data_IF_332014711545
#
_entry.id   IF_332014711545
#
_cell.length_a   1.000
_cell.length_b   1.000
_cell.length_c   1.000
_cell.angle_alpha   90.00
_cell.angle_beta   90.00
_cell.angle_gamma   90.00
#
_symmetry.space_group_name_H-M   'P 1'
#
loop_
_entity.id
_entity.type
_entity.pdbx_description
1 polymer ?
#
# COMPACT_ATOMS: atom_id res chain seq x y z
N UNK A 1 22.59 -49.36 22.01
CA UNK A 1 22.37 -47.75 22.53
C UNK A 1 21.71 -46.90 21.95
N UNK A 2 20.43 -46.25 21.96
CA UNK A 2 20.10 -45.94 21.06
C UNK A 2 19.91 -44.39 21.63
N UNK A 3 19.86 -43.88 20.20
CA UNK A 3 19.80 -42.22 20.33
C UNK A 3 18.86 -41.85 19.07
N UNK A 4 17.53 -41.30 18.99
CA UNK A 4 17.04 -40.84 18.29
C UNK A 4 17.21 -39.52 18.99
N UNK A 5 17.04 -38.24 18.03
CA UNK A 5 16.48 -36.78 18.47
C UNK A 5 16.48 -36.10 17.22
N UNK A 6 14.53 -36.74 16.82
CA UNK A 6 14.90 -35.20 15.91
C UNK A 6 14.71 -33.70 16.39
N UNK A 7 14.82 -32.95 15.21
CA UNK A 7 13.87 -31.87 15.28
C UNK A 7 14.06 -30.38 14.14
N UNK A 8 13.90 -30.39 13.38
CA UNK A 8 13.57 -28.96 12.88
C UNK A 8 14.22 -28.59 11.45
N UNK A 9 13.68 -28.38 10.70
CA UNK A 9 13.23 -27.61 9.76
C UNK A 9 13.46 -25.84 9.84
N UNK A 10 14.48 -25.87 9.27
CA UNK A 10 14.77 -24.27 8.98
C UNK A 10 15.55 -24.08 7.79
N UNK A 11 15.15 -23.06 7.02
CA UNK A 11 15.78 -22.87 5.95
C UNK A 11 14.96 -22.89 4.48
N UNK A 12 13.54 -22.67 4.49
CA UNK A 12 13.06 -22.42 3.20
C UNK A 12 12.64 -20.48 2.98
N UNK A 13 13.12 -19.80 3.69
CA UNK A 13 12.78 -18.11 3.74
C UNK A 13 13.85 -17.33 3.30
N UNK A 14 14.68 -17.97 2.56
CA UNK A 14 16.18 -17.12 2.07
C UNK A 14 15.44 -16.81 0.12
N UNK A 15 15.41 -17.70 -0.22
CA UNK A 15 14.50 -17.61 -1.55
C UNK A 15 13.73 -16.59 -2.38
N UNK A 16 12.64 -15.83 -1.44
CA UNK A 16 11.31 -15.55 -1.55
C UNK A 16 11.90 -13.69 -1.99
N UNK A 17 13.08 -13.16 -1.11
CA UNK A 17 12.76 -12.15 -1.27
C UNK A 17 14.06 -11.20 -2.43
N UNK A 18 14.78 -12.32 -2.99
CA UNK A 18 15.39 -11.87 -4.56
C UNK A 18 14.86 -11.82 -5.19
N UNK A 19 12.99 -12.49 -5.06
CA UNK A 19 12.68 -12.41 -6.65
C UNK A 19 11.75 -11.30 -6.74
N UNK A 20 11.50 -10.39 -5.43
CA UNK A 20 10.56 -9.24 -5.72
C UNK A 20 11.42 -8.14 -5.87
N UNK A 21 12.63 -8.28 -5.67
CA UNK A 21 13.30 -6.90 -6.15
C UNK A 21 13.84 -6.96 -7.34
N UNK A 22 13.87 -8.56 -7.92
CA UNK A 22 13.97 -8.37 -9.05
C UNK A 22 13.11 -8.07 -10.43
N UNK A 23 11.59 -8.45 -10.01
CA UNK A 23 10.30 -8.09 -10.68
C UNK A 23 10.51 -6.60 -10.74
N UNK A 24 10.75 -5.50 -10.34
CA UNK A 24 10.82 -3.91 -10.08
C UNK A 24 12.01 -3.52 -11.14
N UNK A 25 13.67 -3.89 -11.00
CA UNK A 25 14.12 -3.89 -12.28
C UNK A 25 14.00 -3.96 -13.78
N UNK A 26 13.02 -4.36 -13.61
CA UNK A 26 12.84 -4.84 -15.40
C UNK A 26 11.84 -4.32 -15.82
N UNK A 27 10.75 -3.90 -15.30
CA UNK A 27 9.16 -3.09 -15.90
C UNK A 27 9.27 -1.50 -15.52
N UNK A 28 10.37 -1.10 -15.05
CA UNK A 28 10.40 0.01 -15.00
C UNK A 28 9.06 0.69 -13.92
N UNK A 29 8.89 2.17 -13.52
CA UNK A 29 8.02 2.28 -12.54
C UNK A 29 6.65 2.79 -12.77
N UNK A 30 6.30 1.66 -13.58
CA UNK A 30 4.83 1.70 -14.12
C UNK A 30 4.19 3.34 -15.18
N UNK A 31 2.94 2.64 -15.10
CA UNK A 31 2.07 4.39 -15.74
C UNK A 31 1.64 4.78 -14.75
N UNK A 32 1.86 5.70 -14.28
CA UNK A 32 0.75 6.29 -13.20
C UNK A 32 -0.29 6.79 -13.27
N UNK A 33 -1.66 6.27 -12.37
CA UNK A 33 -3.03 6.51 -12.71
C UNK A 33 -3.91 7.35 -11.80
N UNK A 34 -3.14 7.44 -10.56
CA UNK A 34 -3.74 8.20 -9.64
C UNK A 34 -2.43 8.86 -8.84
N UNK A 35 -2.21 9.92 -7.90
CA UNK A 35 -1.07 10.43 -6.90
C UNK A 35 -2.55 11.10 -5.85
N UNK A 36 -1.96 11.26 -4.69
CA UNK A 36 -3.17 11.53 -3.70
C UNK A 36 -2.10 11.99 -2.22
N UNK A 37 -1.99 12.84 -1.84
CA UNK A 37 -1.47 13.24 -0.96
C UNK A 37 -1.95 13.66 0.43
N UNK A 38 -0.61 12.93 0.94
CA UNK A 38 -0.86 12.37 2.45
C UNK A 38 -0.78 13.29 3.29
N UNK A 39 -1.69 13.75 4.10
CA UNK A 39 -1.40 15.15 5.16
C UNK A 39 0.32 14.47 6.58
N UNK A 40 1.26 15.21 6.86
CA UNK A 40 2.30 15.22 6.97
C UNK A 40 2.31 14.38 8.80
N UNK A 41 1.43 15.07 9.01
CA UNK A 41 0.79 14.28 11.03
C UNK A 41 0.43 12.82 10.44
N UNK A 42 0.41 12.22 9.63
CA UNK A 42 -0.19 10.61 9.38
C UNK A 42 0.90 9.97 9.53
N UNK A 43 0.89 9.02 10.34
CA UNK A 43 2.26 7.61 10.45
C UNK A 43 2.28 7.25 9.35
N UNK A 44 2.69 7.18 8.16
CA UNK A 44 2.85 6.62 7.41
C UNK A 44 3.27 4.81 7.11
N UNK A 45 3.12 4.35 8.24
CA UNK A 45 3.97 3.17 8.73
C UNK A 45 2.67 2.40 9.19
N UNK A 46 2.29 3.02 9.82
CA UNK A 46 1.02 2.19 10.22
C UNK A 46 -0.25 2.93 9.82
N UNK A 47 -0.24 3.72 8.90
CA UNK A 47 -1.11 3.48 7.62
C UNK A 47 -1.24 2.55 6.41
N UNK A 48 0.05 1.97 6.28
CA UNK A 48 0.57 1.25 5.24
C UNK A 48 -0.12 0.38 6.07
N UNK A 49 0.53 -0.24 7.75
CA UNK A 49 0.14 -1.86 7.82
C UNK A 49 -1.19 -1.86 7.75
N UNK A 50 -2.06 -1.11 8.21
CA UNK A 50 -3.39 -0.98 8.17
C UNK A 50 -4.12 -1.25 6.96
N UNK A 51 -3.57 -0.27 6.01
CA UNK A 51 -4.03 -0.55 4.14
C UNK A 51 -3.65 -2.35 3.99
N UNK A 52 -2.49 -2.96 4.02
CA UNK A 52 -2.17 -4.37 3.74
C UNK A 52 -3.00 -5.17 4.37
N UNK A 53 -3.55 -5.36 5.58
CA UNK A 53 -4.49 -6.08 6.37
C UNK A 53 -5.87 -5.65 5.97
N UNK A 54 -6.20 -4.59 5.52
CA UNK A 54 -7.24 -4.63 5.13
C UNK A 54 -7.46 -4.97 3.89
N UNK A 55 -6.69 -4.69 2.62
CA UNK A 55 -6.36 -5.04 1.37
C UNK A 55 -6.25 -7.07 1.14
N UNK A 56 -5.51 -7.46 1.89
CA UNK A 56 -5.46 -8.61 2.13
C UNK A 56 -6.84 -9.00 2.55
N UNK A 57 -7.64 -8.66 3.54
CA UNK A 57 -8.52 -8.81 4.05
C UNK A 57 -10.28 -9.65 3.05
N UNK A 58 -10.25 -7.55 2.16
CA UNK A 58 -11.06 -7.83 1.17
C UNK A 58 -10.20 -8.56 0.22
N UNK A 59 -9.63 -9.16 -0.40
CA UNK A 59 -9.17 -9.97 -1.41
C UNK A 59 -9.38 -11.00 -1.34
N UNK A 60 -9.49 -11.58 0.22
CA UNK A 60 -10.32 -12.88 0.52
C UNK A 60 -11.43 -13.32 -0.37
N UNK A 61 -11.69 -14.57 -0.99
CA UNK A 61 -12.33 -14.93 -1.73
C UNK A 61 -13.71 -15.60 -0.70
N UNK A 62 -14.69 -15.49 -0.71
CA UNK A 62 -15.57 -15.35 -2.08
C UNK A 62 -15.89 -13.34 -2.15
N UNK A 63 -15.26 -12.60 -1.26
CA UNK A 63 -15.51 -11.40 -0.81
C UNK A 63 -15.27 -9.66 -1.98
N UNK A 64 -13.74 -10.56 -2.31
CA UNK A 64 -12.87 -9.84 -3.07
C UNK A 64 -13.30 -10.07 -4.77
N UNK A 65 -14.01 -11.37 -4.86
CA UNK A 65 -14.45 -11.06 -6.38
C UNK A 65 -15.62 -10.60 -6.26
N UNK A 66 -16.87 -10.53 -5.36
CA UNK A 66 -17.94 -9.76 -5.57
C UNK A 66 -17.73 -8.27 -5.26
N UNK A 67 -16.81 -7.84 -4.91
CA UNK A 67 -16.43 -6.31 -4.70
C UNK A 67 -15.65 -5.66 -6.20
N UNK A 68 -14.92 -6.53 -6.26
CA UNK A 68 -13.79 -6.11 -7.44
C UNK A 68 -14.10 -6.76 -8.90
N UNK A 69 -15.10 -7.46 -9.07
CA UNK A 69 -15.29 -8.36 -10.41
C UNK A 69 -14.53 -9.47 -10.97
N UNK A 70 -13.10 -9.38 -10.30
CA UNK A 70 -12.23 -10.50 -11.07
C UNK A 70 -11.41 -10.67 -9.22
N UNK A 71 -11.01 -11.78 -9.87
CA UNK A 71 -9.81 -12.51 -8.75
C UNK A 71 -8.85 -11.65 -8.51
N UNK A 72 -8.09 -11.20 -7.15
CA UNK A 72 -7.06 -10.23 -6.70
C UNK A 72 -6.33 -11.10 -5.81
N UNK A 73 -4.74 -10.91 -6.22
CA UNK A 73 -3.83 -11.60 -5.19
C UNK A 73 -3.69 -9.71 -4.87
N UNK A 74 -2.97 -10.43 -3.45
CA UNK A 74 -2.74 -9.09 -2.84
C UNK A 74 -1.24 -9.09 -2.04
N UNK A 75 0.19 -8.49 -2.29
CA UNK A 75 1.01 -8.52 -1.73
C UNK A 75 1.52 -7.32 -0.79
N UNK A 76 2.18 -7.03 0.27
CA UNK A 76 3.04 -6.12 0.35
C UNK A 76 4.15 -5.91 -0.50
N UNK A 77 4.54 -4.25 -0.45
CA UNK A 77 5.91 -3.75 -0.87
C UNK A 77 6.47 -3.70 -0.22
N UNK A 78 7.89 -3.59 0.10
CA UNK A 78 8.43 -3.59 1.14
C UNK A 78 9.94 -2.89 -0.06
N UNK A 79 10.06 -1.41 0.24
CA UNK A 79 11.48 -0.58 0.51
C UNK A 79 12.44 -1.06 1.17
N UNK A 80 13.62 -0.91 0.21
CA UNK A 80 14.71 -1.36 0.93
C UNK A 80 14.89 -2.27 2.01
N UNK A 81 14.19 -3.48 1.52
CA UNK A 81 14.19 -4.84 2.31
C UNK A 81 13.30 -4.99 3.18
N UNK A 82 13.64 -3.76 4.36
CA UNK A 82 12.71 -4.39 5.43
C UNK A 82 11.53 -2.82 5.65
N UNK A 83 11.34 -2.28 5.20
CA UNK A 83 10.48 -0.53 5.56
C UNK A 83 9.17 -1.06 4.32
N UNK A 84 8.11 -1.34 5.08
CA UNK A 84 6.61 -1.60 4.47
C UNK A 84 6.44 -0.24 3.44
N UNK A 85 6.31 -0.15 2.81
CA UNK A 85 6.01 1.06 1.64
C UNK A 85 4.53 1.17 0.80
N UNK A 86 4.21 -0.05 0.70
CA UNK A 86 3.23 -0.53 -0.24
C UNK A 86 1.99 -1.64 -0.31
N UNK A 87 1.86 -1.57 -1.23
CA UNK A 87 0.62 -3.06 -1.96
C UNK A 87 0.98 -3.20 -3.26
N UNK A 88 1.12 -4.34 -3.41
CA UNK A 88 0.65 -5.02 -5.05
C UNK A 88 -0.41 -5.52 -4.83
N UNK A 89 -1.19 -4.94 -5.84
CA UNK A 89 -2.41 -6.05 -6.38
C UNK A 89 -2.09 -6.41 -7.85
N UNK A 90 -2.25 -8.00 -7.72
CA UNK A 90 -2.45 -9.22 -8.72
C UNK A 90 -4.01 -8.92 -9.03
N UNK A 91 -4.49 -8.72 -10.19
CA UNK A 91 -5.47 -9.20 -10.75
C UNK A 91 -5.08 -10.12 -12.12
N UNK A 92 -6.12 -11.24 -11.66
CA UNK A 92 -5.99 -12.30 -12.37
C UNK A 92 -7.70 -12.27 -13.15
N UNK A 93 -7.34 -13.00 -14.56
CA UNK A 93 -8.27 -13.28 -15.29
C UNK A 93 -8.48 -15.14 -15.66
N UNK A 94 -8.84 -15.41 -16.17
CA UNK A 94 -9.03 -17.18 -16.20
C UNK A 94 -7.71 -18.17 -15.91
N UNK A 95 -7.26 -17.51 -14.88
CA UNK A 95 -6.22 -18.12 -14.24
C UNK A 95 -4.95 -18.02 -14.50
N UNK A 96 -4.92 -16.57 -14.97
CA UNK A 96 -3.71 -16.19 -16.01
C UNK A 96 -3.30 -14.47 -14.91
N UNK A 97 -2.24 -14.07 -14.92
CA UNK A 97 -2.07 -12.46 -14.16
C UNK A 97 -2.62 -11.52 -15.81
N UNK A 98 -3.51 -11.12 -15.50
CA UNK A 98 -4.01 -9.93 -16.20
C UNK A 98 -3.72 -8.34 -16.29
N UNK A 99 -3.52 -8.30 -14.87
CA UNK A 99 -2.69 -7.09 -14.93
C UNK A 99 -1.74 -6.78 -13.53
N UNK A 100 -0.80 -5.96 -13.12
CA UNK A 100 -0.19 -5.61 -12.04
C UNK A 100 -0.69 -3.76 -11.58
N UNK A 101 -0.95 -3.89 -10.34
CA UNK A 101 -1.62 -2.40 -9.95
C UNK A 101 -0.41 -2.22 -8.95
N UNK A 102 0.07 -1.21 -8.54
CA UNK A 102 1.12 -1.19 -7.65
C UNK A 102 0.94 0.16 -6.49
N UNK A 103 0.49 -0.06 -5.58
CA UNK A 103 0.51 1.80 -4.42
C UNK A 103 1.40 1.57 -3.73
N UNK A 104 2.10 2.62 -3.34
CA UNK A 104 3.24 2.73 -2.32
C UNK A 104 3.47 4.57 -2.51
N UNK A 105 4.25 4.81 -1.21
CA UNK A 105 4.56 6.48 -1.17
C UNK A 105 5.48 6.47 -2.32
N UNK A 106 5.72 8.21 -2.56
CA UNK A 106 6.73 8.53 -3.55
C UNK A 106 7.96 8.84 -2.39
N UNK A 107 8.93 9.17 -2.94
CA UNK A 107 10.05 9.51 -2.71
C UNK A 107 10.12 11.32 -2.59
N UNK A 108 9.06 12.11 -2.44
CA UNK A 108 9.13 13.40 -1.81
C UNK A 108 9.02 13.75 -0.85
N UNK A 109 9.60 14.53 0.12
CA UNK A 109 9.65 15.10 1.56
C UNK A 109 8.71 15.68 1.82
N UNK A 110 7.98 15.99 3.01
CA UNK A 110 7.47 17.07 3.55
C UNK A 110 8.24 17.44 4.53
N UNK A 111 8.49 19.09 5.17
CA UNK A 111 8.84 19.10 6.63
C UNK A 111 7.29 19.60 7.27
N UNK A 112 7.06 18.55 8.50
CA UNK A 112 6.50 18.71 9.44
C UNK A 112 6.95 19.76 10.70
N UNK A 113 6.20 20.62 11.33
CA UNK A 113 6.53 21.55 12.38
C UNK A 113 5.46 20.69 13.61
N UNK A 114 5.90 21.26 14.69
CA UNK A 114 5.60 20.45 15.73
C UNK A 114 3.77 21.32 16.35
N UNK A 115 3.93 22.41 15.92
CA UNK A 115 2.79 23.39 16.58
C UNK A 115 3.01 24.79 15.40
N UNK A 116 1.33 25.41 15.28
CA UNK A 116 1.63 26.89 15.11
C UNK A 116 1.65 27.65 16.05
N UNK A 117 2.69 28.59 16.30
CA UNK A 117 2.66 29.70 17.18
C UNK A 117 2.39 31.18 16.99
N UNK A 118 2.23 32.37 18.09
CA UNK A 118 1.58 33.69 17.34
C UNK A 118 3.00 34.34 17.36
N UNK A 119 2.88 34.72 15.55
CA UNK A 119 4.26 35.38 15.53
C UNK A 119 4.11 36.90 16.18
N UNK A 120 5.67 37.73 16.34
CA UNK A 120 5.27 39.23 16.98
C UNK A 120 4.43 40.28 16.24
N UNK A 121 3.98 39.85 14.56
CA UNK A 121 2.82 40.65 13.79
C UNK A 121 1.71 40.20 14.21
N UNK A 122 1.45 39.23 14.70
CA UNK A 122 -0.02 38.73 15.15
C UNK A 122 -0.41 37.74 14.45
N UNK A 123 0.55 36.94 13.00
CA UNK A 123 0.48 36.28 12.45
C UNK A 123 0.46 34.95 12.78
N UNK A 124 0.12 33.40 12.49
CA UNK A 124 0.86 32.23 12.64
C UNK A 124 2.31 32.16 12.10
N UNK A 125 3.07 31.83 13.16
CA UNK A 125 4.57 31.41 12.74
C UNK A 125 4.22 29.98 13.29
N UNK A 126 5.17 29.34 12.35
CA UNK A 126 5.77 27.83 12.69
C UNK A 126 6.55 27.58 13.50
N UNK A 127 6.48 26.71 14.62
CA UNK A 127 7.39 26.58 15.86
C UNK A 127 7.51 25.16 16.25
N UNK A 128 8.73 25.37 17.03
CA UNK A 128 8.82 24.15 17.53
C UNK A 128 9.93 22.57 16.96
N UNK A 129 9.75 21.57 16.90
CA UNK A 129 10.80 20.61 16.56
C UNK A 129 10.32 19.89 14.46
N UNK A 130 11.05 20.54 13.67
CA UNK A 130 11.29 20.29 12.48
C UNK A 130 11.36 19.04 12.26
N UNK A 131 10.54 18.29 11.57
CA UNK A 131 11.32 16.90 11.16
C UNK A 131 10.56 16.46 9.44
N UNK A 132 11.40 15.87 8.78
CA UNK A 132 11.31 15.64 7.24
C UNK A 132 10.46 14.12 7.16
N UNK A 133 9.45 14.32 6.53
CA UNK A 133 8.61 12.97 6.31
C UNK A 133 8.65 12.81 5.16
N UNK A 134 9.55 11.17 4.69
CA UNK A 134 9.38 10.67 3.24
C UNK A 134 7.97 10.38 3.21
N UNK A 135 7.46 10.14 1.69
CA UNK A 135 6.28 9.77 1.30
C UNK A 135 5.05 10.72 1.08
N UNK A 136 5.45 11.40 0.90
CA UNK A 136 4.49 13.03 0.27
C UNK A 136 2.82 12.60 -0.11
N UNK A 137 2.88 11.69 -1.09
CA UNK A 137 1.78 11.30 -1.86
C UNK A 137 2.12 9.78 -1.41
N UNK A 138 0.96 9.27 -2.00
CA UNK A 138 0.46 7.91 -2.50
C UNK A 138 0.30 7.85 -3.87
N UNK A 139 0.89 6.78 -4.58
CA UNK A 139 0.70 6.94 -6.46
C UNK A 139 0.10 5.36 -6.52
N UNK A 140 -0.61 5.47 -7.03
CA UNK A 140 -1.22 4.18 -8.06
C UNK A 140 -0.43 4.15 -8.94
N UNK A 141 -0.30 2.91 -9.54
CA UNK A 141 0.75 2.53 -10.97
C UNK A 141 0.36 1.43 -11.65
N UNK A 142 -0.08 1.28 -13.09
CA UNK A 142 -0.19 0.24 -13.56
C UNK A 142 1.55 -0.28 -14.01
N UNK A 143 1.67 -1.19 -13.85
CA UNK A 143 3.22 -1.87 -13.28
C UNK A 143 3.45 -2.56 -14.81
N UNK A 144 2.25 -3.41 -15.39
CA UNK A 144 2.38 -3.83 -16.85
C UNK A 144 1.89 -2.96 -18.36
N UNK A 145 2.23 -3.16 -19.20
CA UNK A 145 1.68 -2.37 -20.85
C UNK A 145 0.97 -3.08 -21.18
N UNK A 146 0.02 -4.41 -20.29
CA UNK A 146 -0.81 -4.85 -21.13
C UNK A 146 -2.14 -4.04 -21.46
N UNK A 147 -2.59 -3.58 -22.42
CA UNK A 147 -4.25 -3.18 -22.72
C UNK A 147 -5.07 -3.55 -21.96
N UNK A 148 -5.93 -2.27 -21.31
CA UNK A 148 -7.28 -2.60 -20.23
C UNK A 148 -8.18 -2.37 -21.09
N UNK A 149 -9.17 -3.02 -20.77
CA UNK A 149 -10.09 -3.55 -21.31
C UNK A 149 -11.21 -3.01 -20.45
N UNK A 150 -12.97 -3.34 -20.69
CA UNK A 150 -14.03 -2.80 -20.32
C UNK A 150 -14.02 -3.19 -18.69
N UNK A 151 -13.85 -4.61 -18.69
CA UNK A 151 -13.88 -5.07 -17.14
C UNK A 151 -12.84 -4.90 -16.31
N UNK A 152 -11.99 -4.90 -16.66
CA UNK A 152 -10.37 -4.57 -16.19
C UNK A 152 -10.23 -3.33 -15.48
N UNK A 153 -11.13 -2.15 -16.59
CA UNK A 153 -11.27 -0.52 -16.14
C UNK A 153 -12.28 -0.90 -15.04
N UNK A 154 -13.24 -1.93 -14.81
CA UNK A 154 -14.00 -1.62 -13.87
C UNK A 154 -13.43 -1.73 -12.41
N UNK A 155 -12.86 -3.16 -12.66
CA UNK A 155 -11.75 -3.82 -11.54
C UNK A 155 -10.73 -2.88 -10.70
N UNK A 156 -9.83 -2.08 -11.95
CA UNK A 156 -9.27 -0.93 -11.45
C UNK A 156 -9.67 0.34 -10.55
N UNK A 157 -10.82 0.58 -11.61
CA UNK A 157 -11.96 1.50 -10.51
C UNK A 157 -12.52 1.16 -9.38
N UNK A 158 -13.18 0.08 -9.11
CA UNK A 158 -13.63 -0.49 -7.78
C UNK A 158 -12.41 -0.44 -6.87
N UNK A 159 -11.30 -1.06 -7.56
CA UNK A 159 -10.09 -1.13 -6.27
C UNK A 159 -9.70 0.25 -5.57
N UNK A 160 -9.35 1.18 -6.57
CA UNK A 160 -9.43 2.71 -6.19
C UNK A 160 -10.01 3.03 -5.41
N UNK A 161 -11.62 2.96 -5.97
CA UNK A 161 -13.02 3.65 -5.14
C UNK A 161 -12.75 3.18 -3.25
N UNK A 162 -12.64 1.50 -3.25
CA UNK A 162 -12.14 1.29 -2.15
C UNK A 162 -10.78 1.40 -1.30
N UNK A 163 -9.64 1.51 -2.04
CA UNK A 163 -8.86 2.09 -1.40
C UNK A 163 -9.07 3.62 -0.43
N UNK A 164 -9.32 4.78 -1.42
CA UNK A 164 -10.06 5.80 -0.95
C UNK A 164 -10.79 5.90 0.40
N UNK A 165 -12.01 4.63 0.59
CA UNK A 165 -13.09 4.71 1.34
C UNK A 165 -11.67 4.12 2.45
N UNK A 166 -10.68 3.31 2.53
CA UNK A 166 -10.40 2.50 3.67
C UNK A 166 -9.25 3.62 4.08
N UNK A 167 -8.97 4.87 3.45
CA UNK A 167 -7.52 5.85 3.77
C UNK A 167 -8.84 6.75 4.74
N UNK A 168 -10.11 7.13 3.64
CA UNK A 168 -10.87 8.16 4.69
C UNK A 168 -11.50 7.73 5.71
N UNK A 169 -11.63 6.18 5.78
CA UNK A 169 -11.63 5.51 7.39
C UNK A 169 -10.76 5.79 8.46
N UNK A 170 -9.71 5.72 7.62
CA UNK A 170 -8.15 5.78 8.64
C UNK A 170 -8.10 7.15 9.02
N UNK A 171 -8.45 8.25 8.49
CA UNK A 171 -8.17 9.61 8.80
C UNK A 171 -9.46 9.55 9.58
N UNK A 172 -10.57 9.24 9.94
CA UNK A 172 -12.06 9.48 10.62
C UNK A 172 -11.32 8.58 11.89
N UNK A 173 -10.65 7.40 11.71
CA UNK A 173 -11.09 7.01 13.16
C UNK A 173 -9.73 6.09 13.38
N UNK A 174 -8.53 6.90 12.88
CA UNK A 174 -7.21 5.65 12.78
C UNK A 174 -7.41 4.32 12.84
N UNK A 175 -7.89 3.96 11.88
CA UNK A 175 -8.25 2.26 11.31
C UNK A 175 -9.02 2.25 9.89
N UNK A 176 -8.53 1.12 9.22
CA UNK A 176 -9.40 1.25 7.65
C UNK A 176 -10.37 0.02 8.33
N UNK A 177 -10.40 -0.80 9.43
CA UNK A 177 -10.93 -1.87 9.28
C UNK A 177 -12.67 -0.79 10.08
N UNK A 178 -12.87 0.50 10.14
CA UNK A 178 -13.94 0.23 10.90
C UNK A 178 -15.31 0.63 10.38
N UNK A 179 -15.85 -0.21 10.51
CA UNK A 179 -17.96 -0.14 9.75
C UNK A 179 -18.52 0.93 10.38
N UNK A 180 -18.96 1.45 9.82
CA UNK A 180 -19.82 2.70 9.98
C UNK A 180 -20.97 2.10 10.76
N UNK A 181 -21.00 1.54 11.68
CA UNK A 181 -22.04 1.28 12.45
C UNK A 181 -22.77 2.54 13.43
N UNK A 182 -23.28 3.46 13.01
CA UNK A 182 -23.89 4.66 14.11
C UNK A 182 -25.60 4.52 13.22
#
# INVERSE_FOLDING_TARGET
MNKKSNLRSQCRSVKLSSIRAAAQQILGPGKLVTKTEIPAFIPRQDLMDQLVRWAVAEADEPRGLGMWGLPVKVEPYYKDEDVLWGITFTILRDGEVATQLGVWYDDEEVRKHEWVGRGADGFPTLEGKESDVVGKHLEIRKLDENPVDDVLRETIRNICQQLVAAINKYYAFGSAFVDDAT
#
